data_IF_183840083220
#
_entry.id   IF_183840083220
#
_cell.length_a   1.000
_cell.length_b   1.000
_cell.length_c   1.000
_cell.angle_alpha   90.00
_cell.angle_beta   90.00
_cell.angle_gamma   90.00
#
_symmetry.space_group_name_H-M   'P 1'
#
loop_
_entity.id
_entity.type
_entity.pdbx_description
1 polymer ?
#
# COMPACT_ATOMS: atom_id res chain seq x y z
N UNK A 1 -20.48 -18.36 26.63
CA UNK A 1 -19.34 -17.16 26.70
C UNK A 1 -17.43 -17.69 26.70
N UNK A 2 -17.35 -18.95 26.09
CA UNK A 2 -15.80 -19.15 25.58
C UNK A 2 -15.70 -18.51 23.94
N UNK A 3 -16.35 -18.00 23.33
CA UNK A 3 -16.55 -17.71 21.89
C UNK A 3 -16.13 -16.26 22.22
N UNK A 4 -16.77 -15.22 22.71
CA UNK A 4 -16.20 -13.99 22.84
C UNK A 4 -14.75 -13.77 23.43
N UNK A 5 -14.90 -14.63 24.56
CA UNK A 5 -13.14 -14.72 25.08
C UNK A 5 -12.53 -15.31 24.00
N UNK A 6 -12.91 -15.75 22.75
CA UNK A 6 -11.62 -16.74 21.57
C UNK A 6 -11.20 -15.13 20.88
N UNK A 7 -12.37 -14.92 20.30
CA UNK A 7 -12.66 -13.42 19.86
C UNK A 7 -11.41 -12.51 20.27
N UNK A 8 -11.43 -12.45 21.27
CA UNK A 8 -10.69 -11.10 21.94
C UNK A 8 -9.68 -11.48 21.87
N UNK A 9 -9.02 -12.39 22.77
CA UNK A 9 -7.79 -13.23 22.67
C UNK A 9 -7.18 -13.28 21.20
N UNK A 10 -8.01 -13.54 20.13
CA UNK A 10 -6.76 -13.91 18.66
C UNK A 10 -7.12 -12.15 17.86
N UNK A 11 -7.59 -11.79 18.29
CA UNK A 11 -7.84 -9.67 18.05
C UNK A 11 -6.65 -8.95 18.67
N UNK A 12 -6.27 -9.33 19.93
CA UNK A 12 -5.37 -8.68 20.92
C UNK A 12 -4.06 -9.30 20.23
N UNK A 13 -4.02 -11.07 20.15
CA UNK A 13 -2.74 -11.18 19.60
C UNK A 13 -2.45 -10.73 18.23
N UNK A 14 -3.20 -10.42 17.33
CA UNK A 14 -3.21 -10.02 16.14
C UNK A 14 -2.46 -8.66 16.44
N UNK A 15 -3.26 -7.95 17.28
CA UNK A 15 -2.74 -6.33 17.05
C UNK A 15 -1.06 -6.75 18.08
N UNK A 16 -0.94 -7.19 18.73
CA UNK A 16 0.47 -7.14 19.64
C UNK A 16 1.14 -7.88 18.50
N UNK A 17 0.93 -8.62 17.20
CA UNK A 17 1.81 -9.33 16.52
C UNK A 17 2.05 -7.84 15.27
N UNK A 18 1.10 -7.16 15.05
CA UNK A 18 1.32 -6.10 14.20
C UNK A 18 2.53 -5.21 14.86
N UNK A 19 2.10 -4.58 16.26
CA UNK A 19 2.82 -4.04 17.20
C UNK A 19 4.34 -4.33 17.04
N UNK A 20 4.92 -5.78 17.11
CA UNK A 20 5.83 -6.15 17.20
C UNK A 20 6.70 -6.24 16.07
N UNK A 21 5.91 -5.82 14.63
CA UNK A 21 6.69 -5.56 13.71
C UNK A 21 7.19 -4.58 13.39
N UNK A 22 6.03 -3.01 13.88
CA UNK A 22 6.40 -2.38 13.71
C UNK A 22 7.29 -1.68 14.84
N UNK A 23 7.40 -2.10 15.76
CA UNK A 23 8.83 -2.16 16.77
C UNK A 23 9.94 -2.61 16.25
N UNK A 24 10.00 -3.63 15.53
CA UNK A 24 10.86 -4.40 14.72
C UNK A 24 11.68 -3.61 13.70
N UNK A 25 10.44 -3.05 12.86
CA UNK A 25 10.70 -1.68 11.66
C UNK A 25 11.71 -0.40 12.48
N UNK A 26 11.02 -0.13 13.56
CA UNK A 26 11.60 1.14 14.37
C UNK A 26 12.91 1.26 15.09
N UNK A 27 13.31 -0.17 15.23
CA UNK A 27 14.82 -0.79 15.46
C UNK A 27 15.80 -0.76 14.36
N UNK A 28 15.19 -1.45 13.05
CA UNK A 28 16.50 -0.87 12.33
C UNK A 28 16.25 -0.05 11.49
N UNK A 29 15.87 1.18 11.72
CA UNK A 29 15.35 2.34 10.77
C UNK A 29 16.66 3.31 11.31
N UNK A 30 17.20 4.05 10.17
CA UNK A 30 18.27 5.06 9.82
C UNK A 30 17.86 6.38 9.81
N UNK A 31 18.15 7.56 10.89
CA UNK A 31 18.36 8.44 11.28
C UNK A 31 18.17 9.41 9.99
N UNK A 32 17.90 9.29 8.76
CA UNK A 32 17.80 10.19 7.77
C UNK A 32 16.49 10.55 7.25
N UNK A 33 16.57 11.31 6.24
CA UNK A 33 15.21 11.19 5.38
C UNK A 33 14.79 10.64 4.25
N UNK A 34 15.46 9.88 3.55
CA UNK A 34 15.49 9.10 2.63
C UNK A 34 15.67 7.58 3.14
N UNK A 35 15.96 7.15 4.42
CA UNK A 35 15.34 6.18 5.29
C UNK A 35 13.85 6.10 5.15
N UNK A 36 13.58 7.10 5.83
CA UNK A 36 12.16 7.32 6.57
C UNK A 36 11.18 7.34 5.01
N UNK A 37 11.42 7.63 4.16
CA UNK A 37 10.92 7.66 3.08
C UNK A 37 10.70 6.93 1.62
N UNK A 38 11.53 6.18 1.85
CA UNK A 38 12.29 5.50 0.85
C UNK A 38 13.15 4.45 1.15
N UNK A 39 12.58 4.09 2.55
CA UNK A 39 13.58 3.08 2.92
C UNK A 39 15.12 2.90 2.74
N UNK A 40 16.12 4.00 2.44
CA UNK A 40 17.22 3.75 1.70
C UNK A 40 17.21 2.99 0.61
N UNK A 41 16.05 3.01 -0.24
CA UNK A 41 15.88 1.91 -1.58
C UNK A 41 16.54 0.96 -1.45
N UNK A 42 16.75 0.32 -0.45
CA UNK A 42 17.33 -0.79 -0.06
C UNK A 42 16.14 -2.33 0.17
N UNK A 43 14.73 -1.91 -0.02
CA UNK A 43 13.77 -3.08 -0.28
C UNK A 43 13.69 -3.32 -1.31
N UNK A 44 13.87 -4.62 -1.66
CA UNK A 44 13.36 -5.13 -2.37
C UNK A 44 12.07 -4.95 -3.58
N UNK A 45 11.99 -4.74 -5.08
CA UNK A 45 10.98 -3.88 -5.62
C UNK A 45 9.81 -4.94 -5.25
N UNK A 46 10.12 -6.34 -5.23
CA UNK A 46 8.55 -7.16 -5.12
C UNK A 46 7.57 -7.12 -3.71
N UNK A 47 8.36 -6.55 -3.63
CA UNK A 47 8.27 -6.41 -1.28
C UNK A 47 7.87 -4.58 -1.53
N UNK A 48 8.30 -3.75 -1.70
CA UNK A 48 7.26 -2.55 -2.37
C UNK A 48 6.17 -2.58 -3.22
N UNK A 49 6.66 -3.65 -3.90
CA UNK A 49 5.38 -3.38 -5.01
C UNK A 49 3.91 -4.04 -4.39
N UNK A 50 4.21 -5.03 -3.45
CA UNK A 50 3.34 -5.65 -2.11
C UNK A 50 2.61 -4.46 -1.50
N UNK A 51 3.92 -4.05 -0.75
CA UNK A 51 3.28 -2.66 -0.30
C UNK A 51 2.50 -2.03 -0.54
N UNK A 52 2.79 -1.55 -1.60
CA UNK A 52 2.19 -0.61 -2.78
C UNK A 52 0.86 -0.92 -3.12
N UNK A 53 0.15 -2.58 -3.37
CA UNK A 53 -0.66 -2.96 -3.69
C UNK A 53 -1.51 -3.38 -1.98
N UNK A 54 -0.69 -3.25 -0.76
CA UNK A 54 -1.44 -3.33 0.34
C UNK A 54 -1.94 -2.63 0.51
N UNK A 55 -1.27 -1.19 0.25
CA UNK A 55 -1.47 0.35 0.93
C UNK A 55 -3.11 1.05 -0.38
N UNK A 56 -2.96 0.33 -1.72
CA UNK A 56 -4.30 0.84 -2.34
C UNK A 56 -5.83 -0.07 -1.84
N UNK A 57 -5.63 -1.71 -1.62
CA UNK A 57 -6.67 -2.17 -0.81
C UNK A 57 -6.96 -1.83 0.72
N UNK A 58 -7.90 -0.55 0.42
CA UNK A 58 -8.77 -0.31 1.61
C UNK A 58 -10.05 -1.21 2.10
N UNK A 59 -10.47 -0.41 2.97
CA UNK A 59 -11.87 -0.96 3.80
C UNK A 59 -13.00 -1.11 2.66
N UNK A 60 -12.81 -0.09 1.86
CA UNK A 60 -13.62 0.65 0.96
C UNK A 60 -14.08 -0.79 -0.32
N UNK A 61 -12.85 -0.67 -0.55
CA UNK A 61 -13.17 -2.78 -1.32
C UNK A 61 -13.42 -4.15 -0.65
N UNK A 62 -13.41 -3.75 0.90
CA UNK A 62 -13.76 -4.78 1.86
C UNK A 62 -15.44 -4.81 2.37
N UNK A 63 -16.21 -3.51 2.50
CA UNK A 63 -17.33 -3.12 3.03
C UNK A 63 -18.32 -2.60 1.74
N UNK A 64 -17.61 -1.52 1.07
CA UNK A 64 -17.96 -0.38 -0.20
C UNK A 64 -18.66 -1.48 -1.15
N UNK A 65 -17.51 -2.27 -1.86
CA UNK A 65 -17.78 -3.18 -3.42
C UNK A 65 -18.84 -4.20 -2.49
N UNK A 66 -18.48 -5.10 -1.26
CA UNK A 66 -19.66 -6.22 -1.25
C UNK A 66 -20.87 -5.27 -1.12
N UNK A 67 -21.44 -3.88 -0.50
CA UNK A 67 -22.66 -3.85 -0.49
C UNK A 67 -22.91 -2.63 -1.75
N UNK A 68 -21.81 -2.96 -2.84
CA UNK A 68 -22.45 -2.04 -4.10
C UNK A 68 -23.16 -3.33 -4.83
N UNK A 69 -22.18 -4.50 -4.86
CA UNK A 69 -22.08 -6.11 -4.98
C UNK A 69 -24.05 -6.53 -4.69
N UNK A 70 -24.05 -6.17 -3.35
CA UNK A 70 -25.23 -6.65 -2.84
C UNK A 70 -26.64 -6.02 -3.66
N UNK A 71 -26.18 -4.48 -3.98
CA UNK A 71 -27.21 -3.80 -4.54
C UNK A 71 -27.81 -4.06 -6.11
N UNK A 72 -26.20 -4.23 -6.66
CA UNK A 72 -26.35 -4.11 -8.69
C UNK A 72 -25.92 -5.29 -8.96
N UNK A 73 -25.24 -6.57 -7.88
CA UNK A 73 -25.61 -7.76 -8.81
C UNK A 73 -24.91 -8.00 -8.96
N UNK A 74 -24.92 -9.53 -10.31
CA UNK A 74 -23.63 -9.48 -11.35
C UNK A 74 -23.33 -8.61 -11.91
N UNK A 75 -23.44 -7.04 -12.20
CA UNK A 75 -23.49 -5.89 -12.80
C UNK A 75 -22.30 -5.66 -12.38
N UNK A 76 -21.50 -5.93 -10.95
CA UNK A 76 -20.53 -5.15 -10.13
C UNK A 76 -19.53 -5.79 -10.45
N UNK A 77 -19.19 -7.31 -11.31
CA UNK A 77 -18.21 -7.55 -11.95
C UNK A 77 -17.61 -6.74 -12.66
N UNK A 78 -18.42 -5.74 -13.42
CA UNK A 78 -17.73 -4.96 -14.75
C UNK A 78 -17.07 -3.97 -13.91
N UNK A 79 -17.26 -3.53 -12.54
CA UNK A 79 -16.16 -2.77 -11.71
C UNK A 79 -14.91 -3.23 -11.41
N UNK A 80 -15.16 -4.39 -10.80
CA UNK A 80 -14.10 -5.07 -10.47
C UNK A 80 -13.20 -5.62 -11.67
N UNK A 81 -13.72 -5.67 -12.51
CA UNK A 81 -12.14 -5.98 -14.08
C UNK A 81 -12.01 -4.71 -14.27
N UNK A 82 -12.95 -3.71 -14.57
CA UNK A 82 -12.76 -2.57 -14.88
C UNK A 82 -11.66 -1.87 -13.92
N UNK A 83 -11.80 -2.05 -12.78
CA UNK A 83 -10.66 -1.56 -11.51
C UNK A 83 -9.49 -2.28 -11.62
N UNK A 84 -9.44 -3.32 -12.00
CA UNK A 84 -8.17 -4.14 -11.70
C UNK A 84 -7.28 -4.54 -12.93
N UNK A 85 -7.97 -4.14 -14.21
CA UNK A 85 -7.24 -3.65 -15.95
C UNK A 85 -6.64 -2.25 -15.74
N UNK A 86 -7.62 -1.58 -14.74
CA UNK A 86 -6.64 -0.01 -14.99
C UNK A 86 -5.80 0.40 -13.88
N UNK A 87 -5.77 -0.05 -12.82
CA UNK A 87 -4.50 -0.56 -11.67
C UNK A 87 -3.37 -1.13 -12.73
N UNK A 88 -3.62 -2.32 -13.38
CA UNK A 88 -2.35 -3.48 -14.00
C UNK A 88 -2.02 -2.74 -14.84
N UNK A 89 -2.73 -1.88 -15.93
CA UNK A 89 -2.11 -1.00 -17.00
C UNK A 89 -1.47 -0.01 -16.64
N UNK A 90 -1.68 0.92 -15.63
CA UNK A 90 -1.40 2.17 -14.90
C UNK A 90 0.29 1.76 -14.07
N UNK A 91 -0.37 0.63 -13.61
CA UNK A 91 1.30 -0.01 -13.13
C UNK A 91 2.33 -0.25 -14.04
N UNK A 92 1.92 -0.68 -15.41
CA UNK A 92 2.83 -1.55 -16.23
C UNK A 92 3.94 -0.18 -17.21
N UNK A 93 2.63 0.98 -17.10
CA UNK A 93 2.98 2.46 -17.81
C UNK A 93 3.93 2.86 -17.25
N UNK A 94 3.44 3.30 -15.75
CA UNK A 94 4.10 4.53 -14.78
C UNK A 94 5.22 4.48 -14.05
N UNK A 95 4.99 2.48 -13.04
CA UNK A 95 5.88 2.45 -12.38
C UNK A 95 7.34 2.50 -12.82
N UNK A 96 7.74 1.91 -13.91
CA UNK A 96 9.10 1.73 -14.62
C UNK A 96 9.22 3.19 -14.65
N UNK A 97 8.46 3.85 -15.25
CA UNK A 97 9.00 5.60 -15.56
C UNK A 97 9.09 6.53 -13.99
N UNK A 98 8.34 6.02 -13.69
CA UNK A 98 8.57 7.18 -12.33
C UNK A 98 9.51 6.88 -11.42
N UNK A 99 9.78 5.70 -11.62
CA UNK A 99 11.16 4.74 -10.99
C UNK A 99 12.69 4.95 -11.50
N UNK A 100 12.52 5.34 -12.62
CA UNK A 100 13.52 6.23 -13.38
C UNK A 100 13.78 7.64 -13.00
N UNK A 101 12.91 7.91 -13.18
CA UNK A 101 12.71 9.62 -12.78
C UNK A 101 13.05 10.06 -11.34
N UNK A 102 12.49 9.20 -10.31
CA UNK A 102 12.91 9.94 -9.20
C UNK A 102 14.35 9.08 -8.65
N UNK A 103 14.57 8.21 -9.65
CA UNK A 103 16.31 7.59 -9.37
C UNK A 103 17.64 8.74 -10.23
N UNK A 104 16.63 9.90 -11.21
CA UNK A 104 17.63 10.63 -12.00
C UNK A 104 17.24 11.88 -10.99
N UNK A 105 16.38 12.19 -10.31
CA UNK A 105 16.31 13.45 -9.55
C UNK A 105 16.00 13.43 -7.93
N UNK A 106 16.67 12.55 -7.75
CA UNK A 106 16.95 11.93 -6.12
C UNK A 106 15.73 12.62 -5.63
N UNK A 107 14.79 12.92 -6.04
CA UNK A 107 13.02 13.10 -5.53
C UNK A 107 12.75 12.10 -4.84
N UNK A 108 12.40 12.48 -3.47
CA UNK A 108 11.70 11.45 -2.58
C UNK A 108 10.34 11.75 -2.27
N UNK A 109 9.98 12.64 -2.93
CA UNK A 109 8.21 13.37 -3.00
C UNK A 109 8.15 13.82 -3.88
N UNK A 110 6.29 13.62 -4.44
CA UNK A 110 6.04 14.09 -5.55
C UNK A 110 5.97 15.36 -5.70
N UNK A 111 5.98 16.37 -4.78
CA UNK A 111 6.33 17.71 -4.87
C UNK A 111 7.68 18.27 -4.82
N UNK A 112 8.87 17.40 -4.39
CA UNK A 112 10.08 17.43 -4.91
C UNK A 112 10.21 17.56 -6.04
N UNK A 113 9.69 15.74 -6.92
CA UNK A 113 10.14 16.34 -8.97
C UNK A 113 8.76 17.54 -9.07
N UNK A 114 8.17 18.14 -8.77
CA UNK A 114 7.59 18.85 -9.33
C UNK A 114 7.98 20.54 -9.09
N UNK A 115 8.76 20.26 -7.73
CA UNK A 115 9.23 21.61 -7.97
C UNK A 115 10.82 21.73 -8.46
N UNK A 116 11.65 20.67 -8.65
CA UNK A 116 12.76 20.31 -9.92
C UNK A 116 12.20 20.50 -11.35
N UNK A 117 10.63 20.29 -11.95
CA UNK A 117 10.66 20.51 -12.91
C UNK A 117 10.01 22.25 -13.12
N UNK A 118 9.68 22.73 -12.22
CA UNK A 118 8.62 23.73 -12.46
C UNK A 118 9.62 24.94 -12.27
N UNK A 119 11.14 25.27 -12.29
CA UNK A 119 11.90 25.94 -11.89
C UNK A 119 12.94 26.36 -13.23
#
# INVERSE_FOLDING_TARGET
>A
MTDTTTISVTFIAFLLFFVLIGISAAIRKQDTTTDYLLASRNVNPWLTGLSAMATAQSGFIFTGLVGLSYKLGVASIWYILCHTAGEYISWWLLAKRLRKMSAETDAETFSSFLSEKGG
#
